data_IF_419932427009
#
_entry.id   IF_419932427009
#
_cell.length_a   1.000
_cell.length_b   1.000
_cell.length_c   1.000
_cell.angle_alpha   90.00
_cell.angle_beta   90.00
_cell.angle_gamma   90.00
#
_symmetry.space_group_name_H-M   'P 1'
#
loop_
_entity.id
_entity.type
_entity.pdbx_description
1 polymer ?
#
# COMPACT_ATOMS: atom_id res chain seq x y z
N UNK A 1 23.19 -7.77 -31.55
CA UNK A 1 22.35 -9.11 -31.55
C UNK A 1 22.90 -9.89 -32.56
N UNK A 2 23.28 -9.30 -33.65
CA UNK A 2 23.89 -10.11 -34.72
C UNK A 2 25.24 -10.53 -34.52
N UNK A 3 26.31 -9.95 -33.93
CA UNK A 3 27.35 -10.60 -33.12
C UNK A 3 27.21 -11.55 -32.55
N UNK A 4 26.28 -11.60 -31.81
CA UNK A 4 26.21 -13.09 -30.47
C UNK A 4 25.57 -13.87 -31.12
N UNK A 5 24.75 -13.97 -32.18
CA UNK A 5 24.29 -15.14 -33.37
C UNK A 5 25.08 -15.76 -34.00
N UNK A 6 26.12 -14.73 -34.54
CA UNK A 6 27.41 -14.89 -35.44
C UNK A 6 28.20 -16.25 -34.28
N UNK A 7 28.48 -15.36 -33.43
CA UNK A 7 29.21 -16.40 -32.48
C UNK A 7 28.81 -17.69 -31.89
N UNK A 8 27.01 -17.65 -31.25
CA UNK A 8 26.98 -18.79 -31.22
C UNK A 8 26.54 -19.85 -32.15
N UNK A 9 26.39 -19.54 -33.20
CA UNK A 9 25.86 -20.06 -34.63
C UNK A 9 27.65 -20.98 -35.15
N UNK A 10 28.65 -20.16 -35.08
CA UNK A 10 30.11 -20.64 -35.27
C UNK A 10 30.58 -22.10 -33.84
N UNK A 11 30.12 -21.62 -32.72
CA UNK A 11 30.46 -22.23 -31.53
C UNK A 11 29.51 -23.18 -31.75
N UNK A 12 28.25 -23.76 -32.30
CA UNK A 12 27.31 -24.84 -32.39
C UNK A 12 28.18 -25.66 -33.87
N UNK A 13 28.47 -24.77 -34.77
CA UNK A 13 29.23 -25.71 -36.00
C UNK A 13 30.30 -26.64 -35.91
N UNK A 14 31.04 -25.49 -34.48
CA UNK A 14 32.38 -26.43 -34.06
C UNK A 14 32.41 -27.44 -33.34
N UNK A 15 31.11 -27.91 -32.90
CA UNK A 15 30.99 -29.18 -32.06
C UNK A 15 31.59 -28.63 -30.57
N UNK A 16 32.09 -27.16 -30.02
CA UNK A 16 32.87 -27.16 -29.00
C UNK A 16 31.73 -26.60 -27.60
N UNK A 17 30.19 -26.67 -28.44
CA UNK A 17 29.73 -26.70 -27.01
C UNK A 17 28.81 -28.06 -26.82
N UNK A 18 29.36 -28.89 -26.10
CA UNK A 18 28.26 -29.43 -26.23
C UNK A 18 27.27 -29.48 -25.46
N UNK A 19 26.86 -28.65 -24.55
CA UNK A 19 26.18 -27.98 -23.63
C UNK A 19 24.72 -27.50 -24.52
N UNK A 20 25.05 -26.72 -25.34
CA UNK A 20 23.66 -25.96 -26.00
C UNK A 20 23.43 -27.02 -27.46
N UNK A 21 21.90 -26.89 -27.85
CA UNK A 21 21.57 -27.52 -28.50
C UNK A 21 20.35 -26.55 -29.17
N UNK A 22 19.98 -26.40 -30.42
CA UNK A 22 18.61 -25.79 -31.11
C UNK A 22 17.13 -26.44 -30.57
N UNK A 23 17.09 -27.68 -30.11
CA UNK A 23 16.06 -27.72 -30.27
C UNK A 23 16.27 -28.35 -27.95
N UNK A 24 14.95 -28.15 -27.28
CA UNK A 24 14.50 -28.51 -26.15
C UNK A 24 13.08 -28.89 -25.42
N UNK A 25 12.56 -28.51 -24.92
CA UNK A 25 11.13 -28.67 -24.53
C UNK A 25 10.37 -27.60 -25.36
N UNK A 26 9.25 -27.71 -25.32
CA UNK A 26 8.22 -26.78 -26.35
C UNK A 26 8.41 -25.53 -25.27
N UNK A 27 8.04 -24.71 -25.81
CA UNK A 27 8.11 -23.25 -25.17
C UNK A 27 6.46 -23.15 -24.76
N UNK A 28 6.21 -22.55 -23.78
CA UNK A 28 4.36 -22.13 -23.38
C UNK A 28 4.00 -20.99 -24.18
N UNK A 29 3.35 -20.60 -24.09
CA UNK A 29 2.13 -19.71 -24.83
C UNK A 29 2.96 -18.26 -25.05
N UNK A 30 3.28 -17.97 -23.91
CA UNK A 30 4.05 -16.38 -23.45
C UNK A 30 5.62 -16.51 -23.71
N UNK A 31 6.38 -17.24 -23.94
CA UNK A 31 7.48 -17.66 -23.88
C UNK A 31 7.93 -17.87 -25.74
N UNK A 32 7.03 -18.53 -26.48
CA UNK A 32 7.14 -18.42 -27.90
C UNK A 32 6.25 -17.43 -28.78
N UNK A 33 5.42 -16.51 -28.07
CA UNK A 33 5.01 -14.72 -28.24
C UNK A 33 6.12 -14.01 -27.83
N UNK A 34 7.30 -14.11 -27.07
CA UNK A 34 7.70 -13.11 -26.85
C UNK A 34 9.50 -13.24 -27.23
N UNK A 35 9.82 -15.14 -27.53
CA UNK A 35 10.99 -15.65 -28.03
C UNK A 35 10.86 -16.39 -29.47
N UNK A 36 10.05 -16.92 -29.58
CA UNK A 36 9.23 -17.65 -30.83
C UNK A 36 10.15 -17.69 -32.40
N UNK A 37 10.27 -15.69 -31.89
CA UNK A 37 10.96 -15.24 -33.39
C UNK A 37 12.82 -15.28 -33.14
N UNK A 38 13.36 -15.78 -32.29
CA UNK A 38 14.43 -15.66 -32.28
C UNK A 38 15.42 -16.67 -32.93
N UNK A 39 16.00 -16.36 -33.41
CA UNK A 39 17.35 -16.61 -33.86
C UNK A 39 18.39 -16.76 -32.91
N UNK A 40 18.53 -16.38 -32.07
CA UNK A 40 19.47 -16.78 -30.88
C UNK A 40 18.65 -17.87 -29.76
N UNK A 41 17.81 -18.09 -29.46
CA UNK A 41 17.05 -19.23 -28.73
C UNK A 41 17.87 -20.52 -28.92
N UNK A 42 17.91 -21.00 -27.61
CA UNK A 42 18.95 -22.58 -27.74
C UNK A 42 18.85 -22.93 -26.01
N UNK A 43 18.60 -24.04 -26.31
CA UNK A 43 18.34 -25.07 -24.99
C UNK A 43 19.35 -25.71 -24.49
N UNK A 44 19.92 -26.12 -23.02
CA UNK A 44 20.84 -26.58 -22.05
C UNK A 44 20.37 -28.27 -22.76
N UNK A 45 21.64 -28.95 -22.99
CA UNK A 45 21.48 -30.19 -23.59
C UNK A 45 20.98 -31.18 -22.54
N UNK A 46 21.16 -31.43 -21.02
CA UNK A 46 20.75 -32.04 -19.93
C UNK A 46 19.40 -31.91 -19.77
N UNK A 47 18.94 -30.56 -19.36
CA UNK A 47 17.56 -30.18 -18.95
C UNK A 47 16.79 -30.04 -19.89
N UNK A 48 16.88 -29.75 -21.23
CA UNK A 48 16.13 -29.16 -22.53
C UNK A 48 15.21 -27.79 -22.11
N UNK A 49 15.77 -26.91 -21.49
CA UNK A 49 15.39 -25.94 -21.09
C UNK A 49 16.26 -24.54 -21.87
N UNK A 50 14.84 -23.92 -21.92
CA UNK A 50 15.43 -22.71 -22.78
C UNK A 50 16.80 -21.74 -21.93
N UNK A 51 17.18 -21.38 -23.16
CA UNK A 51 18.33 -20.03 -22.63
C UNK A 51 17.32 -18.81 -23.48
N UNK A 52 17.01 -17.78 -22.95
CA UNK A 52 16.70 -16.98 -23.53
C UNK A 52 17.70 -15.85 -24.18
N UNK A 53 17.17 -15.39 -25.33
CA UNK A 53 18.14 -14.41 -25.70
C UNK A 53 18.28 -13.29 -25.35
N UNK A 54 19.92 -12.33 -25.30
CA UNK A 54 20.18 -11.20 -24.10
C UNK A 54 19.58 -10.09 -24.74
N UNK A 55 19.35 -10.07 -26.14
CA UNK A 55 18.83 -8.68 -27.20
C UNK A 55 17.01 -8.76 -27.31
N UNK A 56 16.57 -9.93 -25.94
CA UNK A 56 15.18 -9.60 -25.72
C UNK A 56 15.40 -9.20 -24.22
N UNK A 57 16.39 -8.52 -23.51
CA UNK A 57 16.36 -8.26 -22.26
C UNK A 57 16.15 -6.71 -22.45
N UNK A 58 14.68 -6.18 -22.12
CA UNK A 58 14.46 -4.64 -22.17
C UNK A 58 15.60 -4.03 -20.81
N UNK A 59 16.25 -3.53 -21.56
CA UNK A 59 16.76 -2.18 -21.00
C UNK A 59 15.78 -1.28 -20.94
N UNK A 60 15.24 -0.90 -20.01
CA UNK A 60 14.94 0.26 -19.97
C UNK A 60 15.76 1.56 -19.54
N UNK A 61 15.64 2.25 -20.19
CA UNK A 61 16.73 3.07 -19.92
C UNK A 61 15.88 4.18 -18.40
N UNK A 62 17.09 3.72 -17.32
CA UNK A 62 16.49 4.48 -16.36
C UNK A 62 15.58 5.53 -16.58
N UNK A 63 14.51 5.52 -15.64
CA UNK A 63 13.16 6.83 -16.25
C UNK A 63 14.33 8.48 -16.28
N UNK A 64 14.26 8.96 -17.48
CA UNK A 64 15.14 10.10 -18.01
C UNK A 64 14.83 11.27 -17.43
N UNK A 65 15.68 11.67 -15.96
CA UNK A 65 15.39 12.52 -15.57
C UNK A 65 15.66 13.84 -15.72
N UNK A 66 14.93 14.63 -16.13
CA UNK A 66 15.21 16.05 -16.48
C UNK A 66 16.65 16.66 -15.67
N UNK A 67 17.43 16.80 -16.86
CA UNK A 67 18.66 17.07 -16.06
C UNK A 67 18.24 18.18 -15.28
N UNK A 68 17.13 19.06 -14.87
CA UNK A 68 17.53 20.07 -14.20
C UNK A 68 16.95 19.15 -12.37
N UNK A 69 16.42 18.02 -12.71
CA UNK A 69 15.93 17.05 -11.27
C UNK A 69 17.00 16.42 -10.87
N UNK A 70 17.93 16.99 -10.04
CA UNK A 70 18.97 16.40 -9.31
C UNK A 70 18.68 16.44 -7.75
N UNK A 71 19.51 14.96 -7.08
CA UNK A 71 19.40 15.38 -5.44
C UNK A 71 19.97 15.99 -4.88
N UNK A 72 21.48 16.80 -5.64
CA UNK A 72 22.29 17.67 -5.03
C UNK A 72 21.74 19.48 -4.96
N UNK A 73 20.56 20.21 -5.71
CA UNK A 73 20.08 20.93 -5.90
C UNK A 73 18.90 21.20 -4.88
N UNK A 74 18.20 22.29 -4.06
CA UNK A 74 17.38 22.54 -3.46
C UNK A 74 16.62 22.56 -4.35
N UNK A 75 16.52 22.80 -5.43
CA UNK A 75 15.09 23.03 -6.75
C UNK A 75 15.12 21.88 -7.12
N UNK A 76 15.68 21.02 -7.72
CA UNK A 76 15.80 19.49 -8.06
C UNK A 76 15.61 18.68 -6.81
N UNK A 77 15.43 18.71 -5.75
CA UNK A 77 15.44 17.84 -4.64
C UNK A 77 13.69 18.48 -4.33
N UNK A 78 13.27 19.59 -4.26
CA UNK A 78 11.93 19.59 -4.32
C UNK A 78 11.17 18.98 -5.85
N UNK A 79 11.23 19.42 -6.98
CA UNK A 79 10.85 18.87 -8.22
C UNK A 79 10.75 16.99 -8.06
N UNK A 80 11.66 16.57 -7.66
CA UNK A 80 11.85 14.77 -7.19
C UNK A 80 10.70 15.22 -6.04
N UNK A 81 10.44 15.55 -5.05
CA UNK A 81 9.52 15.07 -3.96
C UNK A 81 7.76 15.94 -4.53
N UNK A 82 7.71 16.77 -5.21
CA UNK A 82 6.68 17.15 -5.99
C UNK A 82 5.91 15.28 -6.63
N UNK A 83 6.92 14.79 -7.27
CA UNK A 83 6.70 13.46 -8.10
C UNK A 83 6.44 12.28 -7.23
N UNK A 84 7.02 12.51 -6.47
CA UNK A 84 6.51 11.10 -5.00
C UNK A 84 5.26 11.75 -4.66
N UNK A 85 4.09 12.33 -5.19
CA UNK A 85 2.68 12.26 -4.27
C UNK A 85 2.51 12.44 -2.91
N UNK A 86 3.68 12.29 -2.27
CA UNK A 86 3.60 12.23 -0.85
C UNK A 86 4.06 13.47 -0.37
N UNK A 87 3.77 14.27 0.93
CA UNK A 87 4.24 15.50 1.62
C UNK A 87 5.73 14.49 2.82
N UNK A 88 6.58 15.06 1.78
CA UNK A 88 7.99 14.95 2.68
C UNK A 88 8.32 15.64 3.85
N UNK A 89 7.76 16.81 3.60
CA UNK A 89 7.90 17.04 5.00
C UNK A 89 7.08 16.49 6.62
N UNK A 90 6.09 16.59 6.08
CA UNK A 90 5.32 14.77 7.46
C UNK A 90 6.30 13.92 7.47
N UNK A 91 6.66 13.20 6.34
CA UNK A 91 7.67 12.19 6.27
C UNK A 91 8.76 12.54 7.33
N UNK A 92 9.45 13.12 7.02
CA UNK A 92 10.69 13.64 7.72
C UNK A 92 9.97 14.00 9.48
N UNK A 93 8.97 14.20 9.20
CA UNK A 93 8.38 14.78 11.10
C UNK A 93 8.16 13.54 11.30
N UNK A 94 7.70 12.59 11.03
CA UNK A 94 7.21 11.66 11.46
C UNK A 94 8.32 10.37 11.55
N UNK A 95 9.59 10.40 11.00
CA UNK A 95 10.27 10.04 11.41
C UNK A 95 11.34 10.18 11.97
N UNK A 96 11.25 11.70 12.81
CA UNK A 96 11.77 12.14 13.94
C UNK A 96 11.19 12.30 15.20
N UNK A 97 9.55 11.87 15.03
CA UNK A 97 9.01 12.01 15.92
C UNK A 97 8.97 10.72 16.74
N UNK A 98 9.08 10.91 18.32
CA UNK A 98 9.70 9.74 19.46
C UNK A 98 9.11 8.52 19.26
N UNK A 99 9.08 7.79 19.51
CA UNK A 99 8.16 6.49 19.66
C UNK A 99 8.30 5.82 21.06
N UNK A 100 8.84 6.02 22.16
CA UNK A 100 8.55 6.02 23.27
C UNK A 100 7.85 4.56 23.35
N UNK A 101 8.31 3.64 24.25
CA UNK A 101 7.70 2.31 24.83
C UNK A 101 7.29 1.60 23.60
N UNK A 102 7.84 1.71 22.59
CA UNK A 102 7.55 0.96 21.19
C UNK A 102 8.47 0.29 20.50
N UNK A 103 8.42 -0.76 19.85
CA UNK A 103 9.56 -1.15 18.90
C UNK A 103 9.85 -0.78 18.01
N UNK A 104 10.96 -1.12 17.62
CA UNK A 104 11.89 -0.63 16.28
C UNK A 104 10.84 -0.99 15.25
N UNK A 105 10.58 -2.03 15.03
CA UNK A 105 9.63 -3.22 14.62
C UNK A 105 8.08 -1.67 14.29
N UNK A 106 7.19 -1.71 14.91
CA UNK A 106 6.46 -0.58 15.12
C UNK A 106 6.96 0.74 14.22
N UNK A 107 8.29 1.52 14.85
CA UNK A 107 8.79 2.66 14.28
C UNK A 107 8.36 2.30 12.44
N UNK A 108 9.13 1.55 12.23
CA UNK A 108 9.94 1.26 10.83
C UNK A 108 8.42 0.46 9.74
N UNK A 109 7.87 0.15 10.84
CA UNK A 109 6.41 0.07 9.86
C UNK A 109 5.39 1.12 9.68
N UNK A 110 5.26 2.22 10.84
CA UNK A 110 4.57 3.28 10.63
C UNK A 110 5.29 3.98 9.58
N UNK A 111 6.77 4.21 9.33
CA UNK A 111 7.04 5.11 8.31
C UNK A 111 6.80 4.28 6.52
N UNK A 112 6.78 3.20 6.25
CA UNK A 112 6.45 2.26 5.65
C UNK A 112 5.19 2.34 5.08
N UNK A 113 4.11 2.41 6.40
CA UNK A 113 3.12 2.29 5.95
C UNK A 113 2.46 3.98 5.17
N UNK A 114 3.17 5.27 6.18
CA UNK A 114 2.76 6.57 5.52
C UNK A 114 2.93 6.56 4.22
N UNK A 115 3.98 5.75 3.90
CA UNK A 115 4.37 5.71 2.21
C UNK A 115 3.27 5.09 1.28
N UNK A 116 3.17 4.05 1.79
CA UNK A 116 2.30 2.78 0.98
C UNK A 116 0.66 3.49 0.86
N UNK A 117 0.15 4.44 2.35
CA UNK A 117 -0.82 5.00 1.95
C UNK A 117 -1.38 5.90 1.57
N UNK A 118 0.50 6.34 0.65
CA UNK A 118 0.54 7.89 -0.13
C UNK A 118 0.07 9.12 1.46
N UNK A 119 0.58 8.76 2.30
CA UNK A 119 0.00 9.71 3.36
C UNK A 119 -1.54 10.26 3.74
N UNK A 120 -2.08 9.50 3.44
CA UNK A 120 -3.45 9.62 3.88
C UNK A 120 -3.80 8.08 4.40
N UNK A 121 -4.91 8.46 5.27
CA UNK A 121 -5.78 7.80 6.08
C UNK A 121 -6.27 6.66 5.42
N UNK A 122 -6.32 5.62 5.96
CA UNK A 122 -7.12 3.89 5.32
C UNK A 122 -8.55 3.84 5.13
N UNK A 123 -9.22 5.01 6.31
CA UNK A 123 -10.76 4.64 6.08
C UNK A 123 -11.09 5.89 5.10
N UNK A 124 -10.52 7.32 5.49
CA UNK A 124 -11.39 8.22 4.68
C UNK A 124 -10.90 8.53 3.48
N UNK A 125 -9.32 8.06 3.12
CA UNK A 125 -8.25 8.31 1.90
C UNK A 125 -8.08 10.00 2.05
N UNK A 126 -8.60 10.67 3.44
CA UNK A 126 -8.46 12.18 3.54
C UNK A 126 -6.22 11.98 3.67
N UNK A 127 -5.80 13.36 2.99
CA UNK A 127 -4.51 13.35 3.44
C UNK A 127 -4.55 13.85 4.95
N UNK A 128 -3.31 13.42 5.42
CA UNK A 128 -2.30 13.85 6.78
C UNK A 128 -1.82 15.38 6.46
N UNK A 129 -2.69 16.31 7.46
CA UNK A 129 -2.15 17.57 7.16
C UNK A 129 -1.21 18.15 8.44
N UNK A 130 -0.60 17.24 9.41
CA UNK A 130 -0.06 17.55 10.22
C UNK A 130 0.33 16.32 11.44
N UNK A 131 1.24 15.83 12.09
CA UNK A 131 1.88 14.37 12.61
C UNK A 131 0.89 14.15 14.27
N UNK A 132 -0.11 14.76 14.57
CA UNK A 132 -0.60 14.71 15.49
C UNK A 132 -2.31 14.26 15.08
N UNK A 133 -2.34 14.19 13.60
CA UNK A 133 -4.03 13.36 13.15
C UNK A 133 -3.25 11.77 13.01
N UNK A 134 -2.12 11.54 12.35
CA UNK A 134 -1.83 10.30 11.78
C UNK A 134 -1.89 8.99 13.09
N UNK A 135 -2.86 8.44 13.25
CA UNK A 135 -2.91 7.27 14.07
C UNK A 135 -2.21 5.90 13.93
N UNK A 136 -1.20 5.26 14.18
CA UNK A 136 -0.78 3.88 13.93
C UNK A 136 -1.41 2.75 14.73
N UNK A 137 -2.58 2.50 13.50
CA UNK A 137 -3.51 1.85 14.77
C UNK A 137 -3.43 -0.10 14.81
N UNK A 138 -3.53 -0.92 15.61
CA UNK A 138 -3.30 -2.38 15.34
C UNK A 138 -4.46 -2.73 15.20
N UNK A 139 -4.74 -3.11 13.68
CA UNK A 139 -5.85 -3.77 13.11
C UNK A 139 -6.16 -5.05 14.32
N UNK A 140 -5.45 -5.95 15.12
CA UNK A 140 -5.98 -6.74 15.85
C UNK A 140 -5.10 -6.09 17.10
N UNK A 141 -6.09 -5.63 17.90
CA UNK A 141 -5.12 -5.71 18.97
C UNK A 141 -3.68 -6.05 19.99
N UNK A 142 -2.81 -5.42 20.95
CA UNK A 142 -1.90 -5.90 21.33
C UNK A 142 -2.40 -7.02 22.61
N UNK A 143 -3.49 -6.71 23.22
CA UNK A 143 -4.32 -6.98 24.47
C UNK A 143 -4.87 -8.95 24.08
N UNK A 144 -5.34 -8.31 22.57
CA UNK A 144 -6.04 -10.04 22.02
C UNK A 144 -4.76 -11.08 21.62
N UNK A 145 -3.47 -10.40 21.32
CA UNK A 145 -2.26 -10.91 20.82
C UNK A 145 -1.51 -10.78 19.14
N UNK A 146 -2.24 -8.98 18.98
CA UNK A 146 -1.77 -8.45 18.35
C UNK A 146 -0.14 -8.24 18.25
N UNK A 147 0.50 -8.23 16.82
CA UNK A 147 1.82 -7.94 17.02
C UNK A 147 2.09 -6.23 15.96
N UNK A 148 3.32 -6.02 15.99
CA UNK A 148 3.19 -4.31 15.78
C UNK A 148 3.72 -5.27 13.80
N UNK A 149 3.28 -6.03 13.47
CA UNK A 149 3.91 -6.69 11.97
C UNK A 149 3.24 -5.32 10.91
N UNK A 150 4.10 -5.59 9.83
CA UNK A 150 3.46 -4.17 9.12
C UNK A 150 1.95 -4.63 8.29
N UNK A 151 1.38 -5.88 8.59
CA UNK A 151 0.05 -6.70 8.13
C UNK A 151 -0.61 -5.93 8.70
N UNK A 152 -0.90 -6.33 10.56
CA UNK A 152 -1.50 -5.78 11.83
C UNK A 152 -1.75 -4.04 11.84
N UNK A 153 -0.83 -3.64 10.56
CA UNK A 153 -0.84 -2.12 11.37
C UNK A 153 -1.78 -1.28 10.23
N UNK A 154 -2.25 0.15 10.27
CA UNK A 154 -2.47 0.89 9.57
C UNK A 154 -2.71 2.27 9.98
N UNK A 155 -2.39 3.59 9.33
CA UNK A 155 -2.42 4.63 9.56
C UNK A 155 -4.12 5.14 9.26
N UNK A 156 -4.49 5.64 10.28
CA UNK A 156 -5.76 6.02 10.52
C UNK A 156 -5.96 7.56 10.98
N UNK A 157 -6.63 8.53 11.08
CA UNK A 157 -7.05 9.37 11.72
C UNK A 157 -7.20 9.98 12.74
N UNK A 158 -6.75 10.12 13.32
CA UNK A 158 -7.13 10.66 15.13
C UNK A 158 -8.81 10.29 15.74
N UNK A 159 -9.86 11.03 14.84
CA UNK A 159 -10.95 10.49 15.12
C UNK A 159 -11.41 9.32 14.54
N UNK A 160 -10.83 9.02 13.28
CA UNK A 160 -11.40 7.53 12.99
C UNK A 160 -11.49 6.24 13.91
N UNK A 161 -9.80 7.00 14.77
CA UNK A 161 -8.83 5.53 15.68
C UNK A 161 -9.77 5.60 17.02
N UNK A 162 -10.33 6.65 17.67
CA UNK A 162 -11.41 7.14 18.15
C UNK A 162 -13.04 5.96 18.49
N UNK A 163 -13.19 6.47 17.06
CA UNK A 163 -14.49 5.88 16.62
C UNK A 163 -14.23 4.46 16.11
N UNK A 164 -13.04 3.77 15.77
CA UNK A 164 -12.75 2.21 15.74
C UNK A 164 -12.94 2.10 17.27
N UNK A 165 -12.29 2.49 18.59
CA UNK A 165 -12.38 1.76 19.78
C UNK A 165 -14.13 2.40 20.09
N UNK A 166 -14.70 3.41 19.90
CA UNK A 166 -15.69 4.12 20.53
C UNK A 166 -16.68 2.72 20.94
N UNK A 167 -17.50 2.53 21.52
CA UNK A 167 -18.98 2.15 22.82
C UNK A 167 -19.96 2.84 22.61
N UNK A 168 -19.38 3.77 23.09
CA UNK A 168 -20.80 4.59 23.73
C UNK A 168 -21.42 5.45 22.40
N UNK A 169 -22.61 5.29 22.33
CA UNK A 169 -23.60 5.38 20.99
C UNK A 169 -23.25 7.13 20.73
N UNK A 170 -23.23 7.86 21.87
CA UNK A 170 -23.46 9.35 21.64
C UNK A 170 -21.93 9.87 20.76
N UNK A 171 -20.79 9.21 21.62
CA UNK A 171 -19.30 9.44 21.19
C UNK A 171 -19.31 8.82 19.65
N UNK A 172 -20.01 7.73 19.14
CA UNK A 172 -20.16 7.15 18.12
C UNK A 172 -20.67 8.05 16.86
N UNK A 173 -21.92 9.01 17.40
CA UNK A 173 -22.89 9.67 16.61
C UNK A 173 -22.14 10.93 16.49
N UNK A 174 -21.27 11.54 17.63
CA UNK A 174 -20.55 12.63 17.13
C UNK A 174 -19.50 12.61 16.10
N UNK A 175 -18.85 11.31 16.38
CA UNK A 175 -17.58 11.51 14.68
C UNK A 175 -18.38 10.88 13.79
N UNK A 176 -19.50 10.11 13.79
CA UNK A 176 -20.06 10.01 12.28
C UNK A 176 -20.44 11.23 11.82
N UNK A 177 -21.03 11.96 12.50
CA UNK A 177 -21.25 13.53 11.88
C UNK A 177 -20.22 14.27 12.01
N UNK A 178 -18.80 14.44 12.23
CA UNK A 178 -18.24 15.43 12.19
C UNK A 178 -17.30 14.45 10.67
N UNK A 179 -17.01 13.67 10.80
CA UNK A 179 -16.56 13.01 9.20
C UNK A 179 -17.25 12.81 8.04
N UNK A 180 -18.53 12.63 8.78
CA UNK A 180 -19.32 12.58 7.21
C UNK A 180 -18.90 11.51 6.33
N UNK A 181 -18.78 10.06 6.98
CA UNK A 181 -18.45 8.79 5.95
C UNK A 181 -19.34 8.27 4.72
N UNK A 182 -18.74 8.51 3.58
CA UNK A 182 -19.73 7.57 2.90
C UNK A 182 -19.84 5.91 3.10
N UNK A 183 -20.64 4.91 2.54
CA UNK A 183 -20.76 3.87 2.39
C UNK A 183 -19.78 2.93 2.55
N UNK A 184 -18.79 3.30 1.32
CA UNK A 184 -17.60 2.55 1.06
C UNK A 184 -16.53 2.57 2.54
N UNK A 185 -16.82 3.79 2.73
CA UNK A 185 -15.91 4.31 4.26
C UNK A 185 -15.99 3.66 5.79
N UNK A 186 -17.13 3.73 5.71
CA UNK A 186 -18.14 2.69 6.80
C UNK A 186 -17.61 1.82 6.65
N UNK A 187 -17.94 1.01 5.62
CA UNK A 187 -17.63 -0.41 5.15
C UNK A 187 -16.01 -0.55 6.00
N UNK A 188 -15.48 -0.12 5.55
CA UNK A 188 -13.12 0.20 5.98
C UNK A 188 -13.35 0.19 7.62
N UNK A 189 -14.37 1.20 7.72
CA UNK A 189 -14.45 1.24 9.28
C UNK A 189 -15.11 0.23 10.24
N UNK A 190 -15.66 -0.04 9.86
CA UNK A 190 -16.40 -1.84 10.46
C UNK A 190 -15.41 -2.67 10.44
N UNK A 191 -15.15 -3.04 9.37
CA UNK A 191 -13.70 -3.92 9.23
C UNK A 191 -12.78 -3.69 10.35
N UNK A 192 -12.47 -2.74 10.44
CA UNK A 192 -11.31 -2.24 11.58
C UNK A 192 -12.30 -3.12 12.42
N UNK A 193 -13.17 -2.08 12.95
CA UNK A 193 -13.92 -2.43 14.15
C UNK A 193 -13.73 -3.95 14.74
N UNK A 194 -14.75 -4.92 13.29
CA UNK A 194 -14.71 -6.12 14.07
C UNK A 194 -12.94 -6.94 14.32
N UNK A 195 -11.95 -6.65 13.38
CA UNK A 195 -11.03 -6.90 13.85
C UNK A 195 -10.21 -6.01 15.03
N UNK A 196 -10.54 -5.57 15.53
CA UNK A 196 -10.45 -4.53 16.82
C UNK A 196 -11.38 -4.91 18.15
N UNK A 197 -12.35 -6.54 17.79
CA UNK A 197 -13.40 -6.89 18.54
C UNK A 197 -14.51 -6.18 19.06
N UNK A 198 -14.67 -5.06 18.40
CA UNK A 198 -15.91 -4.00 18.39
C UNK A 198 -16.70 -4.66 17.40
N UNK A 199 -18.47 -3.92 17.82
CA UNK A 199 -19.56 -3.82 17.31
C UNK A 199 -19.56 -3.64 15.95
N UNK A 200 -19.98 -3.66 14.60
CA UNK A 200 -20.02 -2.93 13.67
C UNK A 200 -20.79 -1.83 13.68
N UNK A 201 -20.90 -0.76 13.34
CA UNK A 201 -21.75 0.07 13.11
C UNK A 201 -22.90 0.25 12.51
N UNK A 202 -24.13 0.26 12.61
CA UNK A 202 -25.19 0.24 11.49
C UNK A 202 -26.02 1.39 11.61
N UNK A 203 -26.21 2.13 10.76
CA UNK A 203 -26.51 3.44 10.68
C UNK A 203 -28.30 3.73 10.79
N UNK A 204 -29.12 2.40 10.68
CA UNK A 204 -30.15 1.97 10.46
C UNK A 204 -30.81 2.28 11.87
N UNK A 205 -30.10 1.54 12.71
CA UNK A 205 -30.15 1.32 14.61
C UNK A 205 -29.69 2.63 15.01
N UNK A 206 -28.78 3.56 14.83
CA UNK A 206 -28.39 4.66 15.49
C UNK A 206 -29.82 5.80 15.28
N UNK A 207 -30.03 5.84 14.00
CA UNK A 207 -31.14 6.60 13.28
C UNK A 207 -32.65 6.66 14.40
N UNK A 208 -32.98 5.30 14.86
CA UNK A 208 -34.28 4.92 15.51
C UNK A 208 -33.75 5.84 17.00
N UNK A 209 -32.31 5.48 17.95
CA UNK A 209 -32.15 5.70 18.95
C UNK A 209 -32.18 7.37 18.99
N UNK A 210 -31.55 8.39 17.79
CA UNK A 210 -32.56 9.95 18.16
C UNK A 210 -33.79 9.85 18.01
N UNK A 211 -34.56 9.56 17.09
CA UNK A 211 -36.07 9.76 17.25
C UNK A 211 -36.41 9.45 18.75
N UNK A 212 -35.90 8.49 19.51
CA UNK A 212 -36.89 8.17 20.88
C UNK A 212 -36.11 9.39 22.15
N UNK A 213 -34.99 10.08 21.90
CA UNK A 213 -34.58 10.66 22.91
C UNK A 213 -35.35 12.01 22.28
N UNK A 214 -35.64 12.54 20.87
CA UNK A 214 -36.17 13.69 20.71
C UNK A 214 -38.29 14.09 20.97
N UNK A 215 -38.77 12.70 21.75
CA UNK A 215 -39.79 12.61 21.84
C UNK A 215 -40.50 12.89 23.34
N UNK A 216 -38.94 13.33 24.35
CA UNK A 216 -39.35 12.79 25.61
C UNK A 216 -38.88 14.10 26.17
N UNK A 217 -38.90 15.69 25.57
CA UNK A 217 -38.82 17.09 26.21
C UNK A 217 -40.43 17.96 26.05
N UNK A 218 -40.93 17.50 25.39
CA UNK A 218 -42.25 18.24 25.41
C UNK A 218 -43.46 17.80 26.06
N UNK A 219 -43.96 17.73 27.54
CA UNK A 219 -45.00 17.61 27.99
C UNK A 219 -44.15 18.01 29.66
N UNK A 220 -44.33 19.10 29.94
CA UNK A 220 -44.07 19.80 31.28
C UNK A 220 -44.66 21.68 31.09
N UNK A 221 -45.76 21.90 30.87
CA UNK A 221 -46.23 23.12 31.01
C UNK A 221 -47.26 23.91 30.88
N UNK A 222 -47.84 23.20 31.17
CA UNK A 222 -49.39 24.39 30.83
C UNK A 222 -50.52 23.46 32.44
N UNK A 223 -50.34 24.60 33.94
CA UNK A 223 -51.43 24.82 34.09
C UNK A 223 -51.08 25.74 35.71
N UNK A 224 -51.44 26.90 36.10
CA UNK A 224 -51.80 27.74 36.29
C UNK A 224 -51.09 29.00 36.86
#
# INVERSE_FOLDING_TARGET
GRTVNIVLKNRLKSGKTHRLKEEGRDLTKMELQRYGKSEQLRYIAQSKEPIYPISYVQCKNPMSQRRKVCAYTAAGRSEIHDDLRINTFLLLQLMRAPTYSRSTEYADNRISLFSAQWGKCAVTGKKFQCISEIHCHHKKPKGIGGRDKYENLVLVLAPVHELIHAVDEDTICSYLSALKLDASQLMKLNRLRILANRKPIDLENLNLTNNSHNGMTKETKKSV
#
